data_IF_782369295634
#
_entry.id   IF_782369295634
#
_cell.length_a   1.000
_cell.length_b   1.000
_cell.length_c   1.000
_cell.angle_alpha   90.00
_cell.angle_beta   90.00
_cell.angle_gamma   90.00
#
_symmetry.space_group_name_H-M   'P 1'
#
loop_
_entity.id
_entity.type
_entity.pdbx_description
1 polymer ?
#
# COMPACT_ATOMS: atom_id res chain seq x y z
N UNK A 1 18.24 0.66 -23.53
CA UNK A 1 18.84 0.76 -22.22
C UNK A 1 18.15 1.87 -21.60
N UNK A 2 17.58 3.07 -21.82
CA UNK A 2 17.32 4.09 -21.62
C UNK A 2 16.20 4.11 -20.35
N UNK A 3 14.99 3.19 -20.84
CA UNK A 3 13.81 2.88 -20.52
C UNK A 3 14.08 1.65 -19.15
N UNK A 4 14.89 0.71 -19.36
CA UNK A 4 15.34 -0.09 -18.18
C UNK A 4 16.03 0.49 -17.14
N UNK A 5 16.57 1.69 -17.33
CA UNK A 5 17.45 2.51 -16.72
C UNK A 5 16.53 3.31 -15.79
N UNK A 6 15.38 4.00 -16.62
CA UNK A 6 14.32 5.06 -16.07
C UNK A 6 13.41 4.17 -15.38
N UNK A 7 12.85 2.93 -15.21
CA UNK A 7 12.35 1.82 -14.71
C UNK A 7 13.22 1.75 -13.63
N UNK A 8 14.48 1.33 -13.29
CA UNK A 8 15.24 1.50 -12.16
C UNK A 8 15.07 2.94 -11.60
N UNK A 9 15.45 4.09 -11.80
CA UNK A 9 15.39 5.11 -10.86
C UNK A 9 13.80 5.85 -10.15
N UNK A 10 12.70 4.98 -11.50
CA UNK A 10 11.60 5.01 -10.55
C UNK A 10 11.43 4.14 -9.41
N UNK A 11 12.59 2.74 -9.37
CA UNK A 11 11.82 1.97 -8.40
C UNK A 11 12.99 2.27 -7.26
N UNK A 12 13.76 2.94 -7.38
CA UNK A 12 15.29 3.82 -6.29
C UNK A 12 15.07 5.22 -6.44
N UNK A 13 14.25 5.68 -5.14
CA UNK A 13 14.51 6.90 -5.07
C UNK A 13 15.83 7.28 -4.72
N UNK A 14 16.04 8.95 -5.01
CA UNK A 14 17.56 9.30 -4.29
C UNK A 14 16.78 9.22 -2.77
N UNK A 15 18.48 8.45 -2.48
CA UNK A 15 18.65 8.00 -1.26
C UNK A 15 19.30 8.93 -0.24
N UNK A 16 19.26 10.54 -0.50
CA UNK A 16 19.60 11.67 0.25
C UNK A 16 18.07 12.14 0.18
N UNK A 17 17.52 12.34 -0.33
CA UNK A 17 16.28 13.13 -0.26
C UNK A 17 15.02 11.76 0.43
N UNK A 18 15.18 10.89 -0.14
CA UNK A 18 14.46 9.82 1.23
C UNK A 18 15.40 9.53 2.08
N UNK A 19 16.44 9.93 2.99
CA UNK A 19 16.66 9.70 4.25
C UNK A 19 16.03 10.98 5.16
N UNK A 20 16.13 12.32 4.29
CA UNK A 20 15.77 13.15 4.67
C UNK A 20 14.27 13.31 5.46
N UNK A 21 13.23 13.05 3.84
CA UNK A 21 11.81 12.78 4.34
C UNK A 21 11.52 11.44 5.60
N UNK A 22 12.33 10.54 5.45
CA UNK A 22 12.07 9.51 6.81
C UNK A 22 12.24 9.67 7.53
N UNK A 23 13.20 10.77 8.51
CA UNK A 23 13.22 11.71 9.54
C UNK A 23 11.63 12.05 9.91
N UNK A 24 10.85 12.68 8.96
CA UNK A 24 9.56 13.41 9.30
C UNK A 24 8.32 11.91 10.16
N UNK A 25 8.64 10.60 9.34
CA UNK A 25 8.30 9.39 9.39
C UNK A 25 8.75 8.27 10.48
N UNK A 26 9.83 8.54 10.91
CA UNK A 26 10.56 8.48 12.30
C UNK A 26 10.44 8.52 13.21
N UNK A 27 9.86 10.09 13.30
CA UNK A 27 9.28 10.48 14.26
C UNK A 27 8.20 10.55 14.64
N UNK A 28 6.97 9.77 14.16
CA UNK A 28 5.91 9.51 14.44
C UNK A 28 6.04 8.38 16.23
N UNK A 29 5.12 8.60 16.76
CA UNK A 29 5.83 7.63 17.61
C UNK A 29 4.38 6.54 17.78
N UNK A 30 3.52 6.59 17.49
CA UNK A 30 2.37 5.66 17.79
C UNK A 30 2.72 4.27 16.76
N UNK A 31 3.05 3.42 16.84
CA UNK A 31 2.84 2.51 15.65
C UNK A 31 1.79 2.46 14.67
N UNK A 32 0.92 2.47 15.41
CA UNK A 32 -0.51 2.64 14.08
C UNK A 32 -0.29 4.03 13.25
N UNK A 33 0.21 4.92 13.56
CA UNK A 33 0.50 5.89 12.88
C UNK A 33 1.42 5.82 11.87
N UNK A 34 2.48 4.57 12.40
CA UNK A 34 3.19 4.38 10.70
C UNK A 34 2.79 3.52 10.47
N UNK A 35 1.64 2.37 10.84
CA UNK A 35 0.88 1.72 9.57
C UNK A 35 -0.26 2.67 8.84
N UNK A 36 -0.62 3.74 9.63
CA UNK A 36 -1.88 4.17 8.58
C UNK A 36 -1.01 5.21 7.60
N UNK A 37 -0.01 5.90 7.81
CA UNK A 37 0.82 6.34 7.01
C UNK A 37 1.21 5.28 5.95
N UNK A 38 1.70 4.20 5.73
CA UNK A 38 2.12 3.37 4.97
C UNK A 38 0.85 2.66 4.73
N UNK A 39 -0.01 2.49 4.95
CA UNK A 39 -1.61 1.85 4.03
C UNK A 39 -1.78 3.20 3.11
N UNK A 40 -1.69 4.44 3.27
CA UNK A 40 -2.16 4.92 2.54
C UNK A 40 -1.30 5.18 1.16
N UNK A 41 -0.17 4.98 1.51
CA UNK A 41 0.44 5.35 0.77
C UNK A 41 0.63 4.02 -0.34
N UNK A 42 0.45 3.10 -0.12
CA UNK A 42 0.49 2.07 -1.11
C UNK A 42 -1.35 2.16 -1.42
N UNK A 43 -2.41 2.11 -0.56
CA UNK A 43 -3.67 1.97 -1.22
C UNK A 43 -5.11 3.09 -0.84
N UNK A 44 -4.58 3.88 -0.14
CA UNK A 44 -5.85 4.92 -0.04
C UNK A 44 -5.43 6.70 -0.93
N UNK A 45 -4.40 6.59 -1.03
CA UNK A 45 -4.24 7.81 -2.39
C UNK A 45 -5.44 8.21 -3.44
N UNK A 46 -6.10 9.26 -3.32
CA UNK A 46 -7.45 9.72 -3.94
C UNK A 46 -8.55 9.10 -3.55
N UNK A 47 -8.75 8.25 -2.39
CA UNK A 47 -9.86 7.82 -1.49
C UNK A 47 -10.54 8.63 -0.82
N UNK A 48 -12.00 8.90 -0.72
CA UNK A 48 -12.46 9.88 0.44
C UNK A 48 -11.33 9.54 1.96
N UNK A 49 -11.64 10.93 2.40
CA UNK A 49 -11.15 11.01 4.08
C UNK A 49 -12.05 9.94 4.72
N UNK A 50 -13.00 10.45 4.59
CA UNK A 50 -14.03 9.48 5.65
C UNK A 50 -14.36 7.97 5.41
N UNK A 51 -14.33 7.43 4.85
CA UNK A 51 -14.15 6.40 3.56
C UNK A 51 -13.37 4.92 4.37
N UNK A 52 -11.76 6.02 4.16
CA UNK A 52 -10.78 5.73 4.48
C UNK A 52 -10.71 5.18 6.10
N UNK A 53 -10.66 6.33 6.96
CA UNK A 53 -11.13 6.78 8.44
C UNK A 53 -12.19 5.14 8.60
N UNK A 54 -12.86 5.23 8.41
CA UNK A 54 -13.81 3.75 7.97
C UNK A 54 -13.50 2.47 8.38
N UNK A 55 -12.74 2.59 7.36
CA UNK A 55 -11.83 1.14 6.96
C UNK A 55 -10.66 0.85 7.72
N UNK A 56 -10.11 1.61 8.25
CA UNK A 56 -8.73 1.84 9.50
C UNK A 56 -9.59 1.43 10.17
N UNK A 57 -10.50 2.20 10.66
CA UNK A 57 -11.12 1.80 11.86
C UNK A 57 -11.59 0.62 12.09
N UNK A 58 -12.59 -0.09 11.48
CA UNK A 58 -12.84 -1.57 10.79
C UNK A 58 -11.79 -2.44 11.30
N UNK A 59 -10.19 -1.77 10.85
CA UNK A 59 -8.97 -3.00 10.97
C UNK A 59 -8.96 -2.55 12.58
N UNK A 60 -9.43 -1.89 13.49
CA UNK A 60 -8.80 -1.61 14.94
C UNK A 60 -8.05 -1.11 15.31
N UNK A 61 -7.77 0.18 14.35
CA UNK A 61 -6.81 1.44 14.12
C UNK A 61 -7.80 2.60 14.64
N UNK A 62 -7.07 3.29 15.61
CA UNK A 62 -7.49 4.87 15.75
C UNK A 62 -7.42 5.74 14.53
N UNK A 63 -7.95 5.37 13.52
CA UNK A 63 -7.48 6.15 12.37
C UNK A 63 -7.76 7.84 12.17
N UNK A 64 -8.86 8.17 12.80
CA UNK A 64 -9.49 9.52 13.25
C UNK A 64 -8.07 10.44 13.77
N UNK A 65 -7.29 10.00 14.60
CA UNK A 65 -6.06 10.27 15.66
C UNK A 65 -5.06 10.40 14.79
N UNK A 66 -5.03 9.15 14.01
CA UNK A 66 -3.62 8.78 13.25
C UNK A 66 -3.64 9.86 12.01
N UNK A 67 -4.66 9.86 11.39
CA UNK A 67 -4.71 10.66 9.82
C UNK A 67 -4.63 12.19 10.48
N UNK A 68 -5.35 12.72 11.63
CA UNK A 68 -5.19 13.91 12.43
C UNK A 68 -3.64 14.33 12.33
N UNK A 69 -2.99 13.09 12.85
CA UNK A 69 -1.16 13.66 13.16
C UNK A 69 -0.44 13.59 12.21
N UNK A 70 -1.39 12.68 10.80
CA UNK A 70 -0.32 13.02 9.47
C UNK A 70 -0.72 14.37 9.09
N UNK A 71 -1.69 15.33 9.15
CA UNK A 71 -1.94 16.31 8.80
C UNK A 71 -1.22 17.72 9.22
N UNK A 72 -0.78 17.20 10.71
CA UNK A 72 0.24 18.09 11.42
C UNK A 72 1.23 18.27 11.37
N UNK A 73 1.93 16.87 10.61
CA UNK A 73 3.17 17.04 10.29
C UNK A 73 3.31 16.70 9.09
N UNK A 74 1.94 17.56 8.24
CA UNK A 74 2.45 18.13 6.63
C UNK A 74 2.71 16.68 5.61
N UNK A 75 2.71 15.47 6.31
CA UNK A 75 2.07 14.31 5.59
C UNK A 75 1.24 13.74 4.58
N UNK A 76 0.70 14.22 4.86
CA UNK A 76 -0.63 13.67 4.38
C UNK A 76 -1.53 14.98 3.94
N UNK A 77 -2.29 15.08 3.06
CA UNK A 77 -3.14 16.23 2.79
C UNK A 77 -4.81 15.84 1.87
N UNK A 78 -5.47 16.91 1.99
CA UNK A 78 -7.40 16.14 1.55
C UNK A 78 -7.13 17.06 0.53
N UNK A 79 -7.57 17.15 -0.63
CA UNK A 79 -8.40 18.03 -1.68
C UNK A 79 -9.72 18.60 -1.45
N UNK A 80 -9.95 19.43 -2.56
CA UNK A 80 -11.51 20.11 -2.00
C UNK A 80 -12.56 19.21 -2.64
N UNK A 81 -12.46 17.84 -2.55
CA UNK A 81 -13.05 16.94 -3.02
C UNK A 81 -13.21 15.96 -1.50
N UNK A 82 -12.64 16.04 -0.85
CA UNK A 82 -12.17 14.99 0.27
C UNK A 82 -11.63 14.20 0.27
N UNK A 83 -10.45 14.15 -0.84
CA UNK A 83 -9.63 12.91 -1.12
C UNK A 83 -8.62 13.10 -0.38
N UNK A 84 -8.19 11.89 0.01
CA UNK A 84 -6.92 11.89 1.01
C UNK A 84 -5.60 11.94 -0.63
N UNK A 85 -4.52 13.18 -0.40
CA UNK A 85 -3.25 13.62 -1.17
C UNK A 85 -2.24 13.27 -0.18
N UNK A 86 -1.18 12.61 -1.01
CA UNK A 86 0.13 12.45 -0.36
C UNK A 86 1.04 13.10 -1.17
N UNK A 87 2.12 14.03 -1.20
CA UNK A 87 2.98 14.22 -1.81
C UNK A 87 3.94 12.52 -2.66
N UNK A 88 3.87 12.99 -3.94
CA UNK A 88 5.04 11.88 -4.48
C UNK A 88 6.06 11.68 -3.89
N UNK A 89 6.60 12.11 -3.37
CA UNK A 89 8.51 11.53 -2.26
C UNK A 89 7.81 10.73 -1.52
N UNK A 90 6.69 11.43 -0.88
CA UNK A 90 6.52 10.65 0.69
C UNK A 90 5.57 9.31 0.44
N UNK A 91 4.61 9.51 -0.74
CA UNK A 91 4.12 8.50 -1.05
C UNK A 91 5.38 7.36 -1.81
N UNK A 92 6.58 7.62 -2.87
CA UNK A 92 7.42 6.54 -2.91
C UNK A 92 8.08 6.50 -1.61
N UNK A 93 8.70 7.18 -0.68
CA UNK A 93 9.16 6.86 0.83
C UNK A 93 8.40 5.85 1.45
N UNK A 94 7.47 5.89 1.25
CA UNK A 94 6.62 5.23 2.49
C UNK A 94 6.51 3.39 1.76
N UNK A 95 6.34 3.31 0.02
CA UNK A 95 6.61 2.34 -0.69
C UNK A 95 7.75 1.79 -0.86
N UNK A 96 8.94 2.51 -0.41
CA UNK A 96 10.26 1.86 -0.61
C UNK A 96 10.33 1.43 0.10
N UNK A 97 9.95 1.89 1.94
CA UNK A 97 10.57 1.56 3.30
C UNK A 97 9.48 -0.29 3.48
N UNK A 98 8.40 -0.33 3.11
CA UNK A 98 7.48 -1.53 2.42
C UNK A 98 8.66 -2.66 1.52
N UNK A 99 9.18 -2.23 0.21
CA UNK A 99 9.68 -2.54 -0.32
C UNK A 99 11.17 -3.32 -0.05
N UNK A 100 11.82 -2.64 0.91
CA UNK A 100 12.73 -2.68 2.03
C UNK A 100 12.41 -4.25 2.68
N UNK A 101 11.20 -4.28 3.53
CA UNK A 101 11.02 -5.02 4.07
C UNK A 101 11.82 -6.48 3.26
N UNK A 102 11.34 -6.46 2.33
CA UNK A 102 12.00 -7.82 1.52
C UNK A 102 11.68 -7.55 0.29
N UNK A 103 12.80 -7.15 -0.73
CA UNK A 103 13.76 -6.53 -1.70
C UNK A 103 13.62 -7.99 -2.79
N UNK A 104 13.62 -8.46 -2.51
CA UNK A 104 13.67 -10.15 -3.32
C UNK A 104 12.18 -11.03 -3.66
N UNK A 105 11.97 -11.01 -2.46
CA UNK A 105 10.66 -11.55 -1.92
C UNK A 105 9.48 -11.09 -1.60
N UNK A 106 8.39 -10.78 -2.41
CA UNK A 106 7.76 -9.64 -2.68
C UNK A 106 6.31 -10.03 -1.87
N UNK A 107 6.45 -11.49 -1.38
CA UNK A 107 5.56 -12.09 -0.80
C UNK A 107 5.69 -12.25 0.64
N UNK A 108 6.60 -11.90 1.15
CA UNK A 108 7.04 -11.58 2.31
C UNK A 108 6.84 -9.81 2.99
N UNK A 109 6.85 -9.07 1.79
CA UNK A 109 6.35 -8.01 2.07
C UNK A 109 5.04 -7.95 3.37
N UNK A 110 4.98 -6.61 3.80
CA UNK A 110 3.69 -6.08 4.54
C UNK A 110 2.64 -5.45 3.95
N UNK A 111 2.89 -4.64 3.09
CA UNK A 111 1.73 -4.48 1.99
C UNK A 111 2.05 -4.31 0.61
N UNK A 112 0.80 -5.17 -0.37
CA UNK A 112 1.17 -5.48 -1.77
C UNK A 112 0.74 -4.44 -2.50
N UNK A 113 1.05 -3.74 -3.42
CA UNK A 113 0.07 -2.73 -4.71
C UNK A 113 0.70 -2.59 -5.69
N UNK A 114 2.14 -4.05 -5.97
CA UNK A 114 2.21 -3.22 -7.46
C UNK A 114 1.81 -4.64 -8.01
N UNK A 115 1.10 -4.24 -9.16
CA UNK A 115 -0.27 -5.36 -10.04
C UNK A 115 0.44 -6.52 -10.16
N UNK A 116 1.92 -6.66 -10.78
CA UNK A 116 2.42 -7.49 -11.42
C UNK A 116 2.81 -8.63 -10.18
N UNK A 117 3.32 -8.24 -8.92
CA UNK A 117 3.86 -8.82 -7.98
C UNK A 117 2.58 -9.48 -7.31
N UNK A 118 1.63 -8.56 -7.12
CA UNK A 118 -0.04 -9.35 -6.62
C UNK A 118 -0.22 -10.59 -7.63
N UNK A 119 -0.30 -10.19 -9.11
CA UNK A 119 -1.42 -11.26 -9.85
C UNK A 119 -0.23 -12.59 -9.44
N UNK A 120 1.17 -12.37 -9.83
CA UNK A 120 2.06 -13.77 -9.68
C UNK A 120 1.91 -14.25 -8.48
N UNK A 121 1.95 -13.65 -7.35
CA UNK A 121 1.93 -13.89 -5.82
C UNK A 121 0.25 -14.81 -5.57
N UNK A 122 -0.53 -14.00 -6.38
CA UNK A 122 -2.17 -14.93 -5.92
C UNK A 122 -2.21 -16.17 -7.25
N UNK A 123 -1.82 -16.18 -8.26
CA UNK A 123 -1.53 -17.74 -9.40
C UNK A 123 -0.75 -18.56 -8.79
N UNK A 124 0.15 -17.88 -7.90
CA UNK A 124 1.27 -19.05 -7.54
C UNK A 124 0.84 -19.95 -6.19
N UNK A 125 -0.10 -18.92 -5.57
CA UNK A 125 -0.74 -19.30 -4.05
C UNK A 125 0.69 -19.05 -3.13
N UNK A 126 1.66 -17.94 -3.45
CA UNK A 126 2.78 -17.77 -2.58
C UNK A 126 2.60 -16.77 -1.32
N UNK A 127 1.02 -16.37 -1.60
CA UNK A 127 0.72 -15.62 -0.42
C UNK A 127 1.48 -15.79 1.25
N UNK A 128 2.16 -15.15 1.94
CA UNK A 128 2.48 -15.61 3.51
C UNK A 128 1.95 -14.94 4.38
N UNK A 129 2.31 -15.27 5.31
CA UNK A 129 1.39 -14.40 6.81
C UNK A 129 2.09 -12.97 7.15
N UNK A 130 3.56 -12.92 6.43
CA UNK A 130 3.55 -11.36 6.37
C UNK A 130 2.42 -9.83 5.76
N UNK A 131 1.74 -10.71 4.91
CA UNK A 131 1.05 -10.07 3.94
C UNK A 131 -0.16 -9.33 4.85
N UNK A 132 -0.20 -7.84 5.27
CA UNK A 132 -1.21 -7.83 6.30
C UNK A 132 -2.21 -6.83 5.06
N UNK A 133 -1.86 -6.37 4.54
CA UNK A 133 -2.93 -5.55 2.89
C UNK A 133 -2.29 -6.21 1.65
N UNK A 134 -3.24 -6.24 0.58
CA UNK A 134 -3.19 -6.37 -0.80
C UNK A 134 -4.51 -5.20 -1.74
N UNK A 135 -3.45 -4.90 -2.68
CA UNK A 135 -4.65 -4.39 -3.52
C UNK A 135 -4.52 -4.78 -4.80
N UNK A 136 -5.57 -5.28 -5.98
CA UNK A 136 -5.15 -5.78 -7.14
C UNK A 136 -6.53 -5.34 -7.69
N UNK A 137 -5.93 -4.16 -8.65
CA UNK A 137 -6.70 -3.38 -9.55
C UNK A 137 -6.60 -3.83 -11.35
N UNK A 138 -7.69 -4.39 -11.72
CA UNK A 138 -7.79 -5.15 -13.31
C UNK A 138 -8.39 -4.33 -14.01
N UNK A 139 -7.68 -3.68 -15.28
CA UNK A 139 -8.56 -2.95 -16.20
C UNK A 139 -9.68 -3.75 -16.61
N UNK A 140 -10.84 -3.19 -17.31
CA UNK A 140 -12.06 -3.69 -17.29
C UNK A 140 -12.32 -4.66 -18.08
N UNK A 141 -10.96 -4.32 -19.10
CA UNK A 141 -10.53 -5.59 -20.40
C UNK A 141 -10.17 -7.02 -19.89
N UNK A 142 -9.94 -7.19 -18.92
CA UNK A 142 -9.07 -8.22 -18.52
C UNK A 142 -10.26 -9.12 -17.22
N UNK A 143 -10.26 -10.08 -17.58
CA UNK A 143 -10.83 -11.16 -16.38
C UNK A 143 -9.94 -11.78 -15.96
N UNK A 144 -9.79 -12.04 -14.25
CA UNK A 144 -8.79 -13.02 -13.55
C UNK A 144 -9.51 -13.80 -12.86
N UNK A 145 -9.31 -15.10 -13.12
CA UNK A 145 -9.93 -15.71 -11.53
C UNK A 145 -8.69 -16.11 -10.79
N UNK A 146 -9.34 -15.51 -9.85
CA UNK A 146 -8.39 -15.61 -7.92
C UNK A 146 -9.46 -17.00 -8.03
N UNK A 147 -8.54 -17.84 -7.34
CA UNK A 147 -8.87 -18.94 -6.19
C UNK A 147 -9.01 -18.41 -4.42
N UNK A 148 -9.96 -18.98 -4.03
CA UNK A 148 -9.96 -18.26 -2.63
C UNK A 148 -8.60 -18.39 -1.77
N UNK A 149 -8.44 -20.29 -2.72
CA UNK A 149 -7.31 -20.66 -1.53
C UNK A 149 -5.73 -20.19 -1.90
N UNK A 150 -5.87 -19.15 -2.59
CA UNK A 150 -4.34 -18.15 -2.71
C UNK A 150 -4.35 -17.34 -1.78
N UNK A 151 -4.98 -16.97 -0.61
CA UNK A 151 -5.37 -16.44 0.45
C UNK A 151 -4.62 -17.09 1.49
N UNK A 152 -5.21 -18.15 1.55
CA UNK A 152 -5.08 -18.95 2.98
C UNK A 152 -3.62 -18.94 3.51
N UNK A 153 -3.01 -18.68 3.39
CA UNK A 153 -1.53 -18.98 4.57
C UNK A 153 -1.25 -17.14 4.53
N UNK A 154 -2.25 -16.18 4.03
CA UNK A 154 -2.31 -14.51 4.56
C UNK A 154 -3.50 -14.72 5.53
N UNK A 155 -3.01 -15.05 6.92
CA UNK A 155 -3.73 -15.46 7.92
C UNK A 155 -3.51 -13.79 8.80
N UNK A 156 -2.87 -13.08 8.19
CA UNK A 156 -2.57 -11.75 9.06
C UNK A 156 -3.08 -10.37 8.29
N UNK A 157 -3.61 -11.33 6.89
CA UNK A 157 -4.44 -10.24 6.01
C UNK A 157 -6.01 -9.04 6.66
N UNK A 158 -5.37 -8.13 7.00
CA UNK A 158 -6.63 -6.97 7.48
C UNK A 158 -7.22 -5.92 6.59
N UNK A 159 -6.19 -6.23 5.40
CA UNK A 159 -7.09 -5.02 4.04
C UNK A 159 -7.01 -5.45 2.86
N UNK A 160 -8.44 -5.97 2.07
CA UNK A 160 -8.18 -6.47 1.00
C UNK A 160 -9.03 -5.39 -0.21
N UNK A 161 -8.37 -5.23 -0.96
CA UNK A 161 -8.89 -4.19 -2.21
C UNK A 161 -8.48 -4.77 -3.86
N UNK A 162 -9.93 -5.59 -3.80
CA UNK A 162 -10.53 -5.98 -5.74
C UNK A 162 -10.89 -5.13 -5.90
N UNK A 163 -10.62 -4.88 -7.58
CA UNK A 163 -11.22 -4.22 -8.07
C UNK A 163 -10.91 -4.18 -9.95
N UNK A 164 -12.03 -4.49 -10.39
CA UNK A 164 -12.32 -5.29 -11.85
C UNK A 164 -12.96 -6.33 -12.15
N UNK A 165 -13.08 -7.25 -13.21
CA UNK A 165 -13.79 -8.62 -13.54
C UNK A 165 -12.84 -9.76 -13.03
N UNK A 166 -14.13 -10.36 -12.39
CA UNK A 166 -13.17 -11.51 -11.67
C UNK A 166 -14.03 -12.44 -11.86
N UNK A 167 -13.65 -13.73 -12.21
CA UNK A 167 -14.76 -15.14 -12.66
C UNK A 167 -15.83 -15.13 -11.52
N UNK A 168 -16.70 -15.96 -11.14
CA UNK A 168 -17.51 -16.70 -10.96
C UNK A 168 -16.47 -18.09 -10.38
N UNK A 169 -15.94 -18.09 -9.09
CA UNK A 169 -15.86 -19.38 -8.76
C UNK A 169 -16.98 -20.24 -8.88
N UNK A 170 -16.79 -21.77 -9.99
CA UNK A 170 -17.17 -22.61 -10.29
C UNK A 170 -18.04 -23.59 -9.11
#
# INVERSE_FOLDING_TARGET
VWQKVLEKLKCVPNDQVQKKLKVSFDGLKDVTEKQIFLDIACFFIGMDQNDVIQILNGCGFFADIGIKVLFERALLTVDNRNKLRMHDMLRDMGRQIVYEESPLDPEKRSRLWRREDVFDILSKHKGTEAVKGLTLVIPIKNTVCLNTKAFKRMNKLRLLQLAGNFCKEV
#
